data_IF_921500145638
#
_entry.id   IF_921500145638
#
_cell.length_a   1.000
_cell.length_b   1.000
_cell.length_c   1.000
_cell.angle_alpha   90.00
_cell.angle_beta   90.00
_cell.angle_gamma   90.00
#
_symmetry.space_group_name_H-M   'P 1'
#
loop_
_entity.id
_entity.type
_entity.pdbx_description
1 polymer ?
#
# COMPACT_ATOMS: atom_id res chain seq x y z
N UNK A 1 6.68 -4.08 -20.94
CA UNK A 1 6.27 -2.85 -19.65
C UNK A 1 5.44 -1.83 -20.58
N UNK A 2 4.13 -2.00 -20.22
CA UNK A 2 3.05 -1.27 -20.42
C UNK A 2 3.13 0.38 -19.78
N UNK A 3 3.17 1.35 -20.54
CA UNK A 3 3.59 2.51 -20.34
C UNK A 3 2.40 2.99 -19.43
N UNK A 4 2.53 3.06 -18.10
CA UNK A 4 1.58 3.79 -17.42
C UNK A 4 1.04 4.86 -17.87
N UNK A 5 -0.11 5.29 -17.66
CA UNK A 5 -1.00 6.64 -18.66
C UNK A 5 -0.38 7.87 -17.38
N UNK A 6 -0.37 8.75 -17.88
CA UNK A 6 -0.12 10.25 -17.31
C UNK A 6 -1.24 10.53 -17.40
N UNK A 7 -1.84 11.36 -16.53
CA UNK A 7 -3.24 12.23 -16.46
C UNK A 7 -3.87 11.54 -15.55
N UNK A 8 -4.97 12.76 -15.24
CA UNK A 8 -6.44 12.21 -14.43
C UNK A 8 -7.89 11.80 -15.18
N UNK A 9 -7.94 11.56 -16.11
CA UNK A 9 -9.06 11.02 -16.93
C UNK A 9 -9.53 9.65 -16.23
N UNK A 10 -10.79 9.37 -16.16
CA UNK A 10 -11.54 8.41 -15.63
C UNK A 10 -10.87 7.15 -16.41
N UNK A 11 -10.89 7.13 -17.61
CA UNK A 11 -10.35 6.05 -18.35
C UNK A 11 -8.83 5.94 -17.91
N UNK A 12 -7.87 6.65 -17.87
CA UNK A 12 -6.36 6.45 -17.35
C UNK A 12 -7.10 6.34 -16.19
N UNK A 13 -7.63 6.53 -14.80
CA UNK A 13 -7.77 6.04 -13.59
C UNK A 13 -8.14 4.67 -13.55
N UNK A 14 -9.14 4.01 -14.58
CA UNK A 14 -9.43 2.60 -14.92
C UNK A 14 -8.07 1.91 -15.01
N UNK A 15 -7.51 2.58 -16.24
CA UNK A 15 -6.04 2.00 -16.59
C UNK A 15 -4.85 1.76 -15.86
N UNK A 16 -4.60 2.53 -14.76
CA UNK A 16 -3.78 2.32 -13.72
C UNK A 16 -4.32 1.48 -13.05
N UNK A 17 -5.88 1.24 -12.82
CA UNK A 17 -6.64 0.33 -11.63
C UNK A 17 -6.06 -0.73 -11.87
N UNK A 18 -6.09 -1.40 -13.54
CA UNK A 18 -6.22 -2.63 -13.95
C UNK A 18 -4.44 -3.04 -13.54
N UNK A 19 -3.56 -2.15 -13.93
CA UNK A 19 -1.60 -2.30 -13.95
C UNK A 19 -1.51 -2.70 -12.37
N UNK A 20 -2.34 -2.03 -11.67
CA UNK A 20 -1.64 -1.89 -9.67
C UNK A 20 -2.45 -3.51 -9.85
N UNK A 21 -3.60 -3.85 -9.71
CA UNK A 21 -4.15 -4.96 -9.85
C UNK A 21 -3.64 -6.26 -10.27
N UNK A 22 -3.06 -6.17 -11.69
CA UNK A 22 -2.24 -7.04 -12.50
C UNK A 22 -0.77 -6.90 -11.97
N UNK A 23 -0.49 -6.43 -11.27
CA UNK A 23 0.67 -6.16 -10.97
C UNK A 23 1.04 -6.77 -9.32
N UNK A 24 0.05 -6.43 -8.10
CA UNK A 24 -0.27 -6.99 -6.74
C UNK A 24 -1.04 -8.39 -6.87
N UNK A 25 -1.71 -8.69 -7.61
CA UNK A 25 -2.61 -10.11 -7.41
C UNK A 25 -1.57 -11.52 -7.30
N UNK A 26 -0.39 -11.01 -8.17
CA UNK A 26 0.80 -12.18 -7.72
C UNK A 26 0.96 -12.47 -6.03
N UNK A 27 1.16 -11.59 -5.25
CA UNK A 27 1.51 -11.21 -4.09
C UNK A 27 0.46 -12.02 -2.87
N UNK A 28 -1.23 -12.01 -3.35
CA UNK A 28 -1.99 -11.97 -2.41
C UNK A 28 -1.31 -13.55 -1.86
N UNK A 29 -2.22 -13.71 -0.45
CA UNK A 29 -1.24 -14.35 0.23
C UNK A 29 0.12 -14.38 0.08
N UNK A 30 0.96 -13.76 0.11
CA UNK A 30 2.18 -13.87 0.61
C UNK A 30 2.52 -12.83 1.40
N UNK A 31 3.67 -12.56 2.16
CA UNK A 31 4.22 -12.25 3.15
C UNK A 31 5.70 -11.00 3.14
N UNK A 32 5.57 -10.22 2.88
CA UNK A 32 6.98 -9.52 2.53
C UNK A 32 7.48 -8.78 3.57
N UNK A 33 8.97 -8.88 3.99
CA UNK A 33 9.58 -8.47 5.22
C UNK A 33 9.18 -6.86 4.80
N UNK A 34 8.98 -6.43 6.54
CA UNK A 34 8.87 -5.10 6.66
C UNK A 34 10.03 -4.27 7.67
N UNK A 35 11.05 -3.27 6.86
CA UNK A 35 11.73 -3.00 7.56
C UNK A 35 11.49 -2.16 8.83
N UNK A 36 10.47 -1.65 8.75
CA UNK A 36 9.79 -1.03 10.46
C UNK A 36 9.30 -2.00 11.31
N UNK A 37 9.05 -3.17 11.31
CA UNK A 37 9.18 -4.20 11.84
C UNK A 37 10.16 -5.48 11.67
N UNK A 38 11.38 -4.98 12.60
CA UNK A 38 12.65 -5.71 12.84
C UNK A 38 11.92 -7.51 12.78
N UNK A 39 12.39 -8.14 11.60
CA UNK A 39 11.71 -9.40 11.78
C UNK A 39 10.16 -10.17 11.22
N UNK A 40 9.47 -9.09 11.66
CA UNK A 40 7.99 -9.34 11.01
C UNK A 40 7.87 -9.03 9.80
N UNK A 41 6.84 -10.02 9.04
CA UNK A 41 6.36 -9.70 7.31
C UNK A 41 4.93 -9.26 7.38
N UNK A 42 4.75 -8.46 6.43
CA UNK A 42 3.44 -7.77 6.30
C UNK A 42 2.84 -8.97 4.84
N UNK A 43 1.59 -9.49 5.71
CA UNK A 43 0.85 -10.07 4.36
C UNK A 43 0.15 -8.86 3.50
N UNK A 44 -0.17 -9.93 2.15
CA UNK A 44 -0.45 -8.99 1.40
C UNK A 44 -1.87 -9.32 1.06
N UNK A 45 -3.33 -9.29 1.34
CA UNK A 45 -4.20 -9.94 0.65
C UNK A 45 -5.17 -9.32 0.07
N UNK A 46 -5.97 -10.16 -0.70
CA UNK A 46 -6.79 -9.28 -2.21
C UNK A 46 -7.68 -8.09 -1.54
N UNK A 47 -8.08 -7.50 -0.34
CA UNK A 47 -8.77 -6.65 -0.03
C UNK A 47 -7.74 -5.30 -0.01
N UNK A 48 -6.41 -5.89 0.36
CA UNK A 48 -5.32 -4.51 0.61
C UNK A 48 -4.96 -4.28 -0.92
N UNK A 49 -5.17 -5.42 -1.78
CA UNK A 49 -4.92 -5.02 -3.46
C UNK A 49 -5.65 -3.79 -3.80
N UNK A 50 -6.94 -4.33 -3.48
CA UNK A 50 -8.31 -3.55 -4.30
C UNK A 50 -8.27 -2.48 -3.81
N UNK A 51 -8.16 -1.53 -1.88
CA UNK A 51 -7.99 -1.29 -1.19
C UNK A 51 -7.14 0.17 -1.87
N UNK A 52 -5.58 -0.60 -2.33
CA UNK A 52 -4.10 0.09 -3.11
C UNK A 52 -4.96 0.46 -4.55
N UNK A 53 -4.97 -0.35 -5.05
CA UNK A 53 -5.69 -0.27 -6.64
C UNK A 53 -6.67 0.70 -6.96
N UNK A 54 -7.38 0.92 -5.79
CA UNK A 54 -8.69 1.61 -6.17
C UNK A 54 -8.26 3.64 -5.05
N UNK A 55 -7.47 3.72 -4.07
CA UNK A 55 -6.75 4.77 -4.05
C UNK A 55 -5.60 5.56 -4.75
N UNK A 56 -4.35 4.64 -4.96
CA UNK A 56 -3.39 4.71 -5.57
C UNK A 56 -3.68 4.66 -7.57
N UNK A 57 -4.65 4.39 -7.82
CA UNK A 57 -4.80 4.82 -9.18
C UNK A 57 -4.97 6.34 -9.44
N UNK A 58 -5.94 7.09 -8.18
CA UNK A 58 -5.99 8.36 -8.48
C UNK A 58 -5.32 9.03 -8.99
N UNK A 59 -3.80 9.11 -8.53
CA UNK A 59 -2.41 10.02 -9.09
C UNK A 59 -1.43 8.94 -9.76
N UNK A 60 -0.71 9.33 -10.80
CA UNK A 60 0.25 9.09 -11.10
C UNK A 60 1.02 8.38 -10.42
N UNK A 61 2.00 9.35 -9.49
CA UNK A 61 2.77 9.13 -8.48
C UNK A 61 2.45 8.06 -7.31
N UNK A 62 1.11 7.87 -7.09
CA UNK A 62 1.03 7.06 -6.34
C UNK A 62 0.46 5.87 -6.63
N UNK A 63 0.32 5.93 -8.11
CA UNK A 63 0.31 4.19 -9.01
C UNK A 63 2.03 3.59 -9.06
N UNK A 64 2.85 5.11 -9.46
CA UNK A 64 4.34 4.05 -9.14
C UNK A 64 4.78 3.74 -7.98
N UNK A 65 4.13 4.53 -7.17
CA UNK A 65 4.49 3.63 -5.75
C UNK A 65 3.84 3.09 -5.36
N UNK A 66 2.62 2.08 -5.73
CA UNK A 66 1.85 1.03 -5.58
C UNK A 66 2.55 -0.19 -6.25
N UNK A 67 3.16 -0.24 -7.33
CA UNK A 67 3.41 -1.63 -8.70
C UNK A 67 5.02 -1.87 -7.68
N UNK A 68 5.82 -0.25 -6.53
CA UNK A 68 6.88 -0.57 -5.67
C UNK A 68 6.61 -1.32 -5.00
N UNK A 69 5.86 -1.58 -4.04
CA UNK A 69 5.13 -2.37 -2.33
C UNK A 69 6.65 -2.98 -2.12
N UNK A 70 6.52 -3.96 -2.66
CA UNK A 70 7.62 -4.88 -2.03
C UNK A 70 9.22 -3.95 -1.27
N UNK A 71 9.47 -3.05 -2.46
CA UNK A 71 10.66 -2.25 -2.34
C UNK A 71 10.47 -1.19 -0.69
N UNK A 72 8.86 -0.60 -0.98
CA UNK A 72 8.80 0.57 0.09
C UNK A 72 8.59 -0.49 1.49
N UNK A 73 8.16 -1.13 1.45
CA UNK A 73 7.88 -2.04 2.74
C UNK A 73 9.14 -2.89 3.06
N UNK A 74 10.00 -3.21 2.65
CA UNK A 74 11.69 -3.46 2.82
C UNK A 74 11.82 -2.42 3.33
N UNK A 75 12.31 -0.86 2.94
CA UNK A 75 12.47 0.41 3.37
C UNK A 75 12.13 0.90 4.38
N UNK A 76 10.95 0.49 4.73
CA UNK A 76 10.18 1.30 5.08
C UNK A 76 10.45 1.54 6.81
N UNK A 77 10.05 2.70 7.34
CA UNK A 77 10.29 3.10 8.93
C UNK A 77 8.96 3.39 9.72
N UNK A 78 8.73 3.48 10.58
CA UNK A 78 7.90 3.58 11.44
C UNK A 78 7.38 5.26 11.49
N UNK A 79 5.98 5.38 11.17
CA UNK A 79 5.69 6.93 11.53
C UNK A 79 5.22 7.11 12.89
N UNK A 80 3.74 6.67 13.18
CA UNK A 80 3.20 6.17 13.70
C UNK A 80 2.02 5.00 13.96
N UNK A 81 1.71 5.01 15.64
CA UNK A 81 0.77 4.05 15.65
C UNK A 81 -0.92 5.06 16.01
N UNK A 82 -2.18 3.96 15.55
CA UNK A 82 -3.31 4.44 15.68
C UNK A 82 -4.34 3.67 15.89
N UNK A 83 -4.82 3.91 16.47
CA UNK A 83 -6.81 2.95 16.50
C UNK A 83 -7.36 2.87 14.98
N UNK A 84 -8.19 1.85 14.10
CA UNK A 84 -9.04 1.62 12.98
C UNK A 84 -10.16 2.79 13.80
N UNK A 85 -9.56 3.67 13.26
CA UNK A 85 -11.29 5.00 13.25
C UNK A 85 -12.68 4.57 12.09
N UNK A 86 -11.94 4.09 11.03
CA UNK A 86 -13.00 3.76 9.14
C UNK A 86 -13.64 2.24 9.75
N UNK A 87 -14.53 2.10 8.93
CA UNK A 87 -15.58 1.02 8.42
C UNK A 87 -14.73 0.15 7.77
N UNK A 88 -13.95 0.24 6.68
CA UNK A 88 -13.01 -0.50 6.26
C UNK A 88 -12.10 -1.13 6.99
N UNK A 89 -10.95 -0.35 7.44
CA UNK A 89 -10.27 -1.14 8.82
C UNK A 89 -10.75 -1.71 9.73
N UNK A 90 -12.10 -1.77 10.37
CA UNK A 90 -13.25 -2.78 11.05
C UNK A 90 -13.17 -3.83 10.01
N UNK A 91 -13.59 -3.89 8.66
CA UNK A 91 -14.45 -4.86 8.39
C UNK A 91 -12.49 -6.09 8.06
N UNK A 92 -11.78 -5.68 8.30
CA UNK A 92 -10.54 -5.84 7.85
C UNK A 92 -9.63 -6.59 9.38
N UNK A 93 -10.63 -6.53 10.32
CA UNK A 93 -9.86 -6.62 11.97
C UNK A 93 -8.86 -6.33 12.49
N UNK A 94 -9.14 -4.96 12.08
CA UNK A 94 -7.71 -4.66 12.96
C UNK A 94 -8.06 -4.17 14.19
N UNK A 95 -6.89 -4.44 15.20
CA UNK A 95 -6.81 -3.68 16.46
C UNK A 95 -5.93 -2.58 16.60
N UNK A 96 -5.20 -2.93 15.73
CA UNK A 96 -4.05 -1.08 15.34
C UNK A 96 -3.74 -0.84 13.69
N UNK A 97 -3.56 -0.05 13.68
CA UNK A 97 -2.94 0.51 12.57
C UNK A 97 -1.91 1.11 12.75
N UNK A 98 -1.08 0.98 11.83
CA UNK A 98 0.55 1.44 11.64
C UNK A 98 0.28 2.23 10.16
N UNK A 99 0.80 3.43 10.81
CA UNK A 99 1.23 4.37 9.18
C UNK A 99 3.14 4.52 9.31
N UNK A 100 3.37 3.92 8.13
CA UNK A 100 4.41 3.67 7.64
C UNK A 100 5.14 4.84 6.88
N UNK A 101 6.38 5.26 6.91
CA UNK A 101 7.43 6.11 5.53
C UNK A 101 8.00 5.18 4.80
N UNK A 102 8.32 5.13 3.64
CA UNK A 102 9.60 5.04 2.96
C UNK A 102 10.22 5.86 1.31
N UNK A 103 11.05 6.39 1.35
CA UNK A 103 11.89 6.92 0.60
C UNK A 103 12.04 6.08 -1.11
N UNK A 104 10.86 6.30 -2.20
CA UNK A 104 11.36 5.13 -2.91
C UNK A 104 12.58 6.72 -4.16
N UNK A 105 13.39 5.92 -4.67
CA UNK A 105 14.37 6.45 -5.64
C UNK A 105 13.68 7.08 -7.06
N UNK A 106 13.42 8.35 -7.30
CA UNK A 106 12.81 9.03 -8.26
C UNK A 106 11.40 9.13 -7.95
N UNK A 107 11.22 8.51 -6.71
CA UNK A 107 9.57 8.97 -6.19
C UNK A 107 9.51 9.65 -4.75
N UNK A 108 10.39 9.82 -4.36
CA UNK A 108 10.52 10.67 -3.02
C UNK A 108 9.37 9.56 -2.06
N UNK A 109 8.83 10.66 -0.77
CA UNK A 109 8.59 9.89 0.47
C UNK A 109 7.13 9.48 0.01
N UNK A 110 6.62 8.07 0.62
CA UNK A 110 5.38 7.12 0.45
C UNK A 110 4.92 6.94 1.75
N UNK A 111 4.06 6.86 1.87
CA UNK A 111 3.10 6.40 2.87
C UNK A 111 2.51 5.29 2.84
N UNK A 112 2.38 4.01 3.42
CA UNK A 112 2.32 3.06 3.79
C UNK A 112 1.43 2.91 5.05
N UNK A 113 -0.20 2.19 5.08
CA UNK A 113 -0.84 1.44 6.01
C UNK A 113 -0.69 0.00 6.24
N UNK A 114 -0.30 -0.25 7.06
CA UNK A 114 -0.23 -1.57 7.57
C UNK A 114 -1.14 -1.75 9.09
N UNK A 115 -2.26 -3.02 9.16
CA UNK A 115 -3.17 -3.03 9.98
C UNK A 115 -2.59 -4.68 10.82
N UNK A 116 -2.67 -4.14 12.63
CA UNK A 116 -2.89 -5.54 13.15
C UNK A 116 -3.83 -6.34 13.26
N UNK A 117 -3.99 -7.26 13.03
CA UNK A 117 -4.73 -8.30 13.75
C UNK A 117 -4.87 -9.06 15.14
N UNK A 118 -5.85 -9.06 16.00
CA UNK A 118 -5.99 -10.02 17.29
C UNK A 118 -4.74 -10.70 17.56
N UNK A 119 -4.50 -11.53 16.30
CA UNK A 119 -3.55 -13.04 16.30
C UNK A 119 -2.05 -12.27 15.67
N UNK A 120 -2.18 -11.08 15.78
CA UNK A 120 -0.67 -10.31 15.45
C UNK A 120 0.02 -10.09 14.01
N UNK A 121 -0.91 -10.93 13.03
CA UNK A 121 -0.74 -10.71 11.77
C UNK A 121 -0.65 -9.50 11.35
N UNK A 122 0.18 -8.84 10.46
CA UNK A 122 0.52 -7.96 9.87
C UNK A 122 -0.30 -7.87 8.45
N UNK A 123 -0.72 -7.17 8.38
CA UNK A 123 -1.54 -6.93 6.80
C UNK A 123 -1.60 -5.40 6.34
N UNK A 124 -0.95 -5.72 5.23
CA UNK A 124 -0.74 -4.62 3.92
C UNK A 124 -2.23 -3.82 4.05
N UNK A 125 -2.56 -2.79 4.12
CA UNK A 125 -3.65 -1.87 4.01
C UNK A 125 -3.89 -1.29 2.25
N UNK A 126 -3.25 -0.36 2.64
CA UNK A 126 -2.12 0.68 1.39
C UNK A 126 -1.23 1.30 1.42
N UNK A 127 -0.95 1.68 -0.28
CA UNK A 127 0.17 2.54 -0.52
C UNK A 127 -0.12 3.42 -1.57
N UNK A 128 0.37 5.00 -0.73
CA UNK A 128 0.05 5.99 -1.89
C UNK A 128 1.70 7.03 -1.84
N UNK A 129 1.67 7.54 -2.42
CA UNK A 129 2.46 8.78 -2.48
C UNK A 129 2.57 9.69 -1.48
N UNK A 130 3.01 9.94 -0.35
CA UNK A 130 2.54 11.59 0.37
C UNK A 130 2.74 12.49 -0.58
N UNK A 131 1.91 12.95 -0.17
CA UNK A 131 1.31 14.70 -0.91
C UNK A 131 2.11 15.91 0.74
N UNK A 132 3.02 16.65 -0.12
CA UNK A 132 3.24 17.46 1.13
C UNK A 132 2.50 18.43 1.49
N UNK A 133 1.78 18.54 2.97
CA UNK A 133 0.92 19.22 3.26
C UNK A 133 1.41 20.09 3.09
#
# INVERSE_FOLDING_TARGET
MERIPTGNSRDVVYIRRAIIVETLSPLIGTSVPCGAFKGKSVEILYNSVDETATRASQRYESTLAAIRLVEALRESSLVRIDIPKDKQKKKMYFVKIYELKATLTNLGEVKIIVGERNNKRMIHYCITKKVKE
#
